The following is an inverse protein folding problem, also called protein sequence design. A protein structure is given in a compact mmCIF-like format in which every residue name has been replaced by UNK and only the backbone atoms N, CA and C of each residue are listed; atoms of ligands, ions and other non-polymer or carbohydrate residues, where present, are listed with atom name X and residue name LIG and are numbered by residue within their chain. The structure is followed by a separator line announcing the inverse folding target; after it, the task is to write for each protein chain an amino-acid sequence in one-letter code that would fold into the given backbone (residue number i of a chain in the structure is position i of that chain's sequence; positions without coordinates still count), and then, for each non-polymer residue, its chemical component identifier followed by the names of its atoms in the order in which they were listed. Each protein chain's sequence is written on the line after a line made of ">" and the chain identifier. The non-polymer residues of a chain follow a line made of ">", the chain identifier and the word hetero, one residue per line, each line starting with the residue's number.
data_IF_415078050121
#
_entry.id   IF_415078050121
#
_cell.length_a   1.000
_cell.length_b   1.000
_cell.length_c   1.000
_cell.angle_alpha   90.00
_cell.angle_beta   90.00
_cell.angle_gamma   90.00
#
_symmetry.space_group_name_H-M   'P 1'
#
loop_
_entity.id
_entity.type
_entity.pdbx_description
1 polymer ?
#
# COMPACT_ATOMS: atom_id res chain seq x y z
N UNK A 1 14.04 10.74 -11.12
CA UNK A 1 13.59 9.50 -11.00
C UNK A 1 13.16 9.26 -9.81
N UNK A 2 11.88 8.27 -9.39
CA UNK A 2 11.67 8.02 -8.47
C UNK A 2 12.73 7.52 -7.16
N UNK A 3 12.75 7.64 -5.63
CA UNK A 3 12.65 7.08 -4.96
C UNK A 3 12.55 5.94 -4.20
N UNK A 4 12.89 4.62 -4.24
CA UNK A 4 11.84 3.28 -4.16
C UNK A 4 13.00 3.01 -2.42
N UNK A 5 11.90 3.03 -1.36
CA UNK A 5 11.97 2.76 -0.30
C UNK A 5 11.42 1.92 0.14
N UNK A 6 11.59 0.28 1.07
CA UNK A 6 11.80 -0.66 1.40
C UNK A 6 11.68 -0.86 2.90
N UNK A 7 11.16 -1.28 3.54
CA UNK A 7 11.01 -1.51 4.87
C UNK A 7 11.39 -2.80 5.37
N UNK A 8 11.93 -3.26 5.50
CA UNK A 8 11.79 -4.75 6.14
C UNK A 8 12.42 -4.81 7.77
N UNK A 9 12.09 -6.37 8.40
CA UNK A 9 12.46 -6.50 9.74
C UNK A 9 11.80 -7.35 9.99
N UNK A 10 12.16 -8.16 11.76
CA UNK A 10 11.01 -8.68 12.07
C UNK A 10 9.57 -8.57 12.33
N UNK A 11 8.64 -10.04 12.26
CA UNK A 11 7.41 -9.76 13.23
C UNK A 11 7.04 -8.52 14.10
N UNK A 12 6.34 -7.37 13.95
CA UNK A 12 6.27 -6.85 15.35
C UNK A 12 7.08 -5.66 15.55
N UNK A 13 7.74 -5.49 14.70
CA UNK A 13 9.14 -4.28 14.73
C UNK A 13 8.35 -2.86 14.49
N UNK A 14 7.53 -2.55 13.91
CA UNK A 14 6.92 -1.53 13.87
C UNK A 14 6.95 -1.02 12.53
N UNK A 15 7.49 -2.07 11.24
CA UNK A 15 7.35 -1.62 9.69
C UNK A 15 5.95 -0.70 9.30
N UNK A 16 5.12 -1.23 9.48
CA UNK A 16 3.55 -0.40 9.51
C UNK A 16 3.22 0.35 9.62
N UNK A 17 3.74 1.06 10.82
CA UNK A 17 3.18 2.11 11.52
C UNK A 17 4.64 3.21 10.81
N UNK A 18 6.00 2.81 10.83
CA UNK A 18 7.03 3.59 10.33
C UNK A 18 6.52 3.60 8.58
N UNK A 19 6.03 3.12 8.13
CA UNK A 19 5.48 2.99 6.64
C UNK A 19 4.55 4.55 6.50
N UNK A 20 3.73 4.24 7.75
CA UNK A 20 2.53 5.09 7.84
C UNK A 20 3.04 6.52 7.76
N UNK A 21 4.06 6.53 9.09
CA UNK A 21 4.72 7.84 9.32
C UNK A 21 5.34 8.68 8.47
N UNK A 22 6.19 7.80 7.54
CA UNK A 22 6.99 8.20 6.39
C UNK A 22 5.99 8.53 5.47
N UNK A 23 5.00 8.10 4.91
CA UNK A 23 3.41 8.51 4.39
C UNK A 23 3.61 10.16 4.25
N UNK A 24 3.02 10.14 5.44
CA UNK A 24 2.06 11.15 6.07
C UNK A 24 3.61 12.42 6.07
N UNK A 25 4.98 12.16 6.79
CA UNK A 25 5.81 13.44 6.88
C UNK A 25 6.40 13.71 4.85
N UNK A 26 5.84 13.15 4.07
CA UNK A 26 6.91 12.76 3.03
C UNK A 26 5.19 14.09 2.03
N UNK A 27 4.01 13.51 2.27
CA UNK A 27 2.86 14.80 2.12
C UNK A 27 3.21 15.64 2.70
N UNK A 28 3.28 15.80 4.02
CA UNK A 28 2.92 16.84 4.66
C UNK A 28 4.58 18.06 4.21
N UNK A 29 5.59 17.74 3.64
CA UNK A 29 6.74 18.39 3.31
C UNK A 29 6.71 18.50 1.91
N UNK A 30 5.50 18.39 1.17
CA UNK A 30 5.18 18.58 -0.25
C UNK A 30 5.78 17.65 -0.82
N UNK A 31 6.34 16.61 -0.73
CA UNK A 31 7.27 15.55 -1.58
C UNK A 31 6.34 14.72 -2.12
N UNK A 32 5.77 15.24 -3.41
CA UNK A 32 4.52 14.20 -4.18
C UNK A 32 4.70 14.09 -5.43
N UNK A 33 4.36 13.44 -6.15
CA UNK A 33 3.19 12.23 -5.61
C UNK A 33 4.05 10.59 -4.80
N UNK A 34 3.89 10.38 -3.96
CA UNK A 34 3.68 9.07 -3.16
C UNK A 34 2.81 8.03 -3.35
N UNK A 35 3.69 7.14 -3.79
CA UNK A 35 2.64 5.29 -3.96
C UNK A 35 3.36 4.46 -2.90
N UNK A 36 2.44 4.46 -2.21
CA UNK A 36 2.62 3.33 -1.29
C UNK A 36 2.05 1.98 -1.39
N UNK A 37 2.77 0.94 -1.24
CA UNK A 37 2.37 -0.29 -1.37
C UNK A 37 3.05 -1.50 -0.31
N UNK A 38 1.55 -1.56 0.41
CA UNK A 38 1.59 -2.68 1.22
C UNK A 38 1.63 -4.28 0.76
N UNK A 39 2.64 -4.35 0.98
CA UNK A 39 3.49 -5.91 1.07
C UNK A 39 2.85 -7.28 2.07
N UNK A 40 2.63 -6.91 2.91
CA UNK A 40 1.49 -7.92 3.63
C UNK A 40 0.29 -8.30 3.37
N UNK A 41 0.16 -9.65 3.77
CA UNK A 41 -0.94 -10.24 3.39
C UNK A 41 -2.41 -9.62 4.25
N UNK A 42 -1.95 -9.72 5.64
CA UNK A 42 -2.65 -8.72 6.68
C UNK A 42 -2.46 -7.49 6.09
N UNK A 43 -3.05 -6.63 4.94
CA UNK A 43 -3.22 -5.46 5.06
C UNK A 43 -3.41 -4.37 5.90
N UNK A 44 -2.78 -3.96 6.65
CA UNK A 44 -2.48 -2.66 7.70
C UNK A 44 -2.56 -1.44 7.60
N UNK A 45 -1.61 -1.11 6.56
CA UNK A 45 -0.87 0.09 6.01
C UNK A 45 -2.67 1.08 6.21
N UNK A 46 -3.42 0.72 5.61
CA UNK A 46 -4.60 1.30 5.14
C UNK A 46 -5.15 2.07 6.30
N UNK A 47 -5.17 1.32 7.43
CA UNK A 47 -5.74 1.61 9.09
C UNK A 47 -4.70 2.59 9.37
N UNK A 48 -3.24 2.32 9.22
CA UNK A 48 -2.52 3.63 9.52
C UNK A 48 -2.93 5.00 8.97
N UNK A 49 -2.75 4.93 7.71
CA UNK A 49 -3.43 6.14 7.04
C UNK A 49 -4.72 6.66 7.25
N UNK A 50 -5.55 5.55 7.70
CA UNK A 50 -6.83 6.48 8.23
C UNK A 50 -7.77 6.41 6.89
N UNK A 51 -7.60 5.63 5.68
CA UNK A 51 -8.28 5.23 4.61
C UNK A 51 -8.88 4.23 4.67
N UNK A 52 -10.26 4.27 4.41
CA UNK A 52 -11.08 2.99 3.80
C UNK A 52 -10.66 2.55 2.52
N UNK A 53 -10.77 0.97 1.98
CA UNK A 53 -10.23 0.63 1.00
C UNK A 53 -11.06 -0.37 0.48
N UNK A 54 -11.43 0.03 -0.64
CA UNK A 54 -12.83 -0.38 -1.73
C UNK A 54 -12.75 -1.51 -2.07
N UNK A 55 -11.16 -1.14 -2.55
CA UNK A 55 -10.93 -2.57 -3.50
C UNK A 55 -9.41 -2.92 -3.45
N UNK A 56 -8.97 -4.04 -3.23
CA UNK A 56 -7.98 -4.50 -3.71
C UNK A 56 -7.40 -4.80 -4.54
N UNK A 57 -5.62 -5.47 -5.18
CA UNK A 57 -5.44 -6.20 -6.17
C UNK A 57 -5.86 -7.30 -6.05
N UNK A 58 -6.08 -7.91 -5.31
CA UNK A 58 -6.70 -8.98 -5.63
C UNK A 58 -8.53 -9.06 -6.02
N UNK A 59 -8.93 -8.22 -5.83
CA UNK A 59 -10.17 -7.72 -6.37
C UNK A 59 -9.97 -7.61 -8.03
N UNK A 60 -9.26 -6.67 -8.26
CA UNK A 60 -9.11 -6.57 -9.50
C UNK A 60 -8.19 -7.50 -10.53
N UNK A 61 -7.58 -8.55 -9.81
CA UNK A 61 -7.20 -9.67 -10.45
C UNK A 61 -8.24 -10.66 -10.62
N UNK A 62 -9.97 -11.11 -9.86
CA UNK A 62 -11.00 -11.42 -9.47
C UNK A 62 -11.63 -11.09 -10.91
N UNK A 63 -11.50 -9.83 -11.00
CA UNK A 63 -12.62 -9.36 -12.10
C UNK A 63 -11.90 -9.80 -13.46
N UNK A 64 -10.43 -9.31 -13.75
CA UNK A 64 -9.74 -9.67 -14.58
C UNK A 64 -10.32 -11.12 -15.06
N UNK A 65 -10.32 -12.23 -14.43
CA UNK A 65 -10.53 -13.94 -14.76
C UNK A 65 -11.68 -13.66 -15.10
N UNK A 66 -12.45 -13.01 -14.48
CA UNK A 66 -14.30 -13.30 -14.96
C UNK A 66 -13.97 -12.50 -16.51
N UNK A 67 -13.90 -11.55 -16.82
CA UNK A 67 -13.50 -11.16 -18.24
C UNK A 67 -13.01 -11.93 -19.68
N UNK A 68 -12.43 -13.41 -19.12
CA UNK A 68 -11.79 -14.17 -20.30
C UNK A 68 -13.16 -15.10 -20.43
N UNK A 69 -14.09 -15.00 -20.08
CA UNK A 69 -15.39 -15.96 -20.94
C UNK A 69 -16.33 -14.94 -21.78
N UNK A 70 -15.31 -14.64 -22.87
CA UNK A 70 -16.19 -14.07 -24.29
C UNK A 70 -14.94 -13.81 -25.42
N UNK A 71 -14.94 -15.36 -25.72
CA UNK A 71 -13.88 -15.56 -26.84
C UNK A 71 -14.21 -17.11 -27.75
#
# INVERSE_FOLDING_TARGET
>A
MPYSIALAGKGGTGKTTTAGLLVKYLVERGRVPVLAVDADANSNLNEVLGLEVSETLGNAREEMKKGVAMG
#
